data_IF_179843585446
#
_entry.id   IF_179843585446
#
_cell.length_a   1.000
_cell.length_b   1.000
_cell.length_c   1.000
_cell.angle_alpha   90.00
_cell.angle_beta   90.00
_cell.angle_gamma   90.00
#
_symmetry.space_group_name_H-M   'P 1'
#
loop_
_entity.id
_entity.type
_entity.pdbx_description
1 polymer ?
#
# COMPACT_ATOMS: atom_id res chain seq x y z
N UNK A 1 7.23 -8.95 8.74
CA UNK A 1 5.73 -8.98 8.42
C UNK A 1 5.70 -7.82 9.37
N UNK A 2 4.56 -7.09 8.32
CA UNK A 2 3.56 -5.74 8.50
C UNK A 2 2.27 -5.79 8.40
N UNK A 3 1.94 -5.57 9.32
CA UNK A 3 0.22 -4.83 9.29
C UNK A 3 -0.26 -3.87 8.55
N UNK A 4 -1.49 -3.09 7.75
CA UNK A 4 -2.06 -2.96 7.82
C UNK A 4 -3.60 -1.92 8.32
N UNK A 5 -3.91 -1.22 9.36
CA UNK A 5 -5.04 -0.83 9.62
C UNK A 5 -6.01 0.22 9.07
N UNK A 6 -7.15 -0.13 8.55
CA UNK A 6 -7.91 1.10 8.15
C UNK A 6 -7.90 2.33 8.78
N UNK A 7 -7.29 3.66 8.32
CA UNK A 7 -8.00 4.95 9.30
C UNK A 7 -6.39 4.39 10.31
N UNK A 8 -6.52 5.48 11.74
CA UNK A 8 -5.73 5.90 12.27
C UNK A 8 -6.26 3.88 13.23
N UNK A 9 -5.37 3.68 13.71
CA UNK A 9 -5.31 1.75 14.58
C UNK A 9 -5.64 2.29 16.01
N UNK A 10 -6.64 2.03 16.26
CA UNK A 10 -7.41 1.05 17.33
C UNK A 10 -6.90 0.09 18.03
N UNK A 11 -6.88 0.20 19.65
CA UNK A 11 -6.04 -1.23 20.22
C UNK A 11 -7.23 -2.68 19.72
N UNK A 12 -8.53 -2.54 19.20
CA UNK A 12 -8.96 -3.50 18.73
C UNK A 12 -9.31 -3.76 17.18
N UNK A 13 -8.44 -3.25 16.42
CA UNK A 13 -8.77 -3.11 15.28
C UNK A 13 -8.08 -4.05 14.31
N UNK A 14 -8.77 -4.84 13.91
CA UNK A 14 -8.07 -6.07 12.80
C UNK A 14 -7.67 -5.46 11.81
N UNK A 15 -6.26 -5.90 11.38
CA UNK A 15 -5.49 -5.61 10.05
C UNK A 15 -6.49 -5.68 9.08
N UNK A 16 -6.56 -4.59 8.02
CA UNK A 16 -7.12 -5.33 6.82
C UNK A 16 -6.22 -5.62 5.36
N UNK A 17 -4.83 -5.82 5.60
CA UNK A 17 -3.47 -6.26 5.32
C UNK A 17 -2.66 -6.73 5.89
N UNK A 18 -2.03 -8.12 5.70
CA UNK A 18 -0.40 -8.60 6.14
C UNK A 18 0.13 -8.31 5.45
N UNK A 19 1.55 -7.55 5.24
CA UNK A 19 2.43 -7.62 4.06
C UNK A 19 3.42 -8.75 4.67
N UNK A 20 4.32 -9.42 3.94
CA UNK A 20 4.51 -10.59 4.06
C UNK A 20 6.01 -10.52 3.01
N UNK A 21 6.91 -10.14 3.42
CA UNK A 21 8.23 -9.81 2.27
C UNK A 21 7.66 -8.92 1.37
N UNK A 22 7.87 -9.64 -0.19
CA UNK A 22 6.89 -8.89 -1.20
C UNK A 22 5.30 -8.99 -1.76
N UNK A 23 5.12 -9.98 -0.77
CA UNK A 23 3.75 -10.10 -1.05
C UNK A 23 2.58 -9.66 0.06
N UNK A 24 1.27 -9.27 -0.69
CA UNK A 24 0.31 -8.84 0.54
C UNK A 24 -0.98 -9.52 0.32
N UNK A 25 -1.41 -9.71 1.59
CA UNK A 25 -2.58 -10.27 1.69
C UNK A 25 -3.34 -9.59 2.34
N UNK A 26 -5.07 -10.36 2.23
CA UNK A 26 -6.29 -9.57 2.72
C UNK A 26 -5.94 -10.21 4.44
N UNK A 27 -6.45 -9.24 5.31
CA UNK A 27 -6.72 -9.65 6.50
C UNK A 27 -5.42 -10.24 7.27
N UNK A 28 -5.72 -11.01 8.16
CA UNK A 28 -4.49 -11.61 8.55
C UNK A 28 -3.94 -13.04 7.86
N UNK A 29 -2.90 -13.13 7.49
CA UNK A 29 -2.58 -14.51 6.06
C UNK A 29 -2.50 -15.95 7.00
N UNK A 30 -2.99 -16.53 5.92
CA UNK A 30 -2.74 -18.42 6.40
C UNK A 30 -2.44 -18.68 5.32
N UNK A 31 -2.29 -20.01 5.25
CA UNK A 31 -1.28 -21.05 4.53
C UNK A 31 -1.44 -20.93 3.27
N UNK A 32 -2.92 -21.08 2.82
CA UNK A 32 -3.85 -21.57 1.48
C UNK A 32 -4.09 -19.80 0.71
N UNK A 33 -3.49 -18.58 1.30
CA UNK A 33 -3.75 -17.26 0.81
C UNK A 33 -3.11 -17.22 -0.31
N UNK A 34 -3.74 -16.46 -1.36
CA UNK A 34 -2.96 -16.28 -2.68
C UNK A 34 -2.63 -14.37 -2.22
N UNK A 35 -1.54 -13.97 -2.54
CA UNK A 35 -0.94 -12.55 -2.41
C UNK A 35 -1.91 -11.59 -3.42
N UNK A 36 -2.51 -10.57 -3.27
CA UNK A 36 -3.73 -9.68 -3.58
C UNK A 36 -2.78 -8.30 -4.35
N UNK A 37 -1.42 -8.36 -3.75
CA UNK A 37 -0.76 -7.62 -4.88
C UNK A 37 0.67 -8.05 -4.27
N UNK A 38 1.27 -7.72 -5.22
CA UNK A 38 3.11 -8.48 -4.75
C UNK A 38 3.94 -6.39 -5.18
N UNK A 39 4.86 -6.84 -4.80
CA UNK A 39 5.85 -5.39 -4.11
C UNK A 39 6.94 -6.10 -5.15
N UNK A 40 7.67 -4.81 -6.45
CA UNK A 40 8.83 -5.58 -7.30
C UNK A 40 9.52 -4.64 -6.99
N UNK A 41 10.57 -3.75 -5.81
CA UNK A 41 11.54 -2.55 -5.92
C UNK A 41 10.26 -1.30 -5.88
N UNK A 42 10.25 -0.48 -6.64
CA UNK A 42 9.15 0.62 -6.45
C UNK A 42 7.98 0.54 -7.12
N UNK A 43 7.84 -0.97 -7.44
CA UNK A 43 6.44 -1.36 -8.61
C UNK A 43 5.28 -2.10 -7.38
N UNK A 44 4.19 -1.82 -7.37
CA UNK A 44 3.22 -2.72 -7.34
C UNK A 44 2.48 -3.54 -8.31
N UNK A 45 1.85 -4.76 -8.43
CA UNK A 45 1.19 -5.10 -8.89
C UNK A 45 0.41 -6.01 -8.43
N UNK A 46 -0.70 -6.25 -9.23
CA UNK A 46 -2.45 -6.99 -8.75
C UNK A 46 -1.79 -8.43 -8.80
N UNK A 47 -2.18 -9.40 -7.38
CA UNK A 47 -2.40 -10.65 -7.48
C UNK A 47 -0.54 -11.01 -7.36
N UNK A 48 -0.01 -12.35 -7.76
CA UNK A 48 1.35 -12.58 -8.35
C UNK A 48 1.72 -11.55 -9.78
N UNK A 49 3.16 -11.12 -9.36
CA UNK A 49 3.56 -10.86 -10.66
C UNK A 49 3.46 -11.94 -11.59
N UNK A 50 3.21 -11.35 -12.89
CA UNK A 50 4.02 -12.00 -14.07
C UNK A 50 4.78 -11.68 -14.57
N UNK A 51 5.47 -11.71 -16.01
CA UNK A 51 6.61 -11.52 -16.58
C UNK A 51 5.84 -10.00 -17.68
N UNK A 52 4.57 -10.51 -18.24
CA UNK A 52 4.20 -9.24 -18.92
C UNK A 52 2.90 -8.42 -17.95
N UNK A 53 3.28 -8.42 -17.05
CA UNK A 53 2.03 -7.95 -16.42
C UNK A 53 2.75 -6.39 -15.83
N UNK A 54 1.97 -5.02 -16.11
CA UNK A 54 2.31 -3.96 -15.70
C UNK A 54 2.24 -3.76 -14.36
N UNK A 55 2.60 -2.33 -13.69
CA UNK A 55 2.52 -2.42 -12.15
C UNK A 55 1.04 -1.13 -12.51
N UNK A 56 0.41 -1.60 -11.56
CA UNK A 56 -0.72 -0.76 -11.17
C UNK A 56 -0.66 0.32 -10.09
N UNK A 57 0.43 0.07 -9.78
CA UNK A 57 1.13 1.77 -9.30
C UNK A 57 2.37 1.53 -8.92
N UNK A 58 2.85 2.60 -9.34
CA UNK A 58 4.66 3.26 -8.72
C UNK A 58 4.66 3.66 -7.58
N UNK A 59 5.70 3.96 -6.93
CA UNK A 59 6.39 4.77 -6.05
C UNK A 59 7.42 5.54 -5.92
N UNK A 60 7.47 7.11 -5.73
CA UNK A 60 8.45 8.10 -5.86
C UNK A 60 8.60 8.89 -5.04
N UNK A 61 9.68 8.54 -3.97
CA UNK A 61 9.89 9.07 -2.59
C UNK A 61 8.89 8.24 -1.83
N UNK A 62 8.16 9.27 -1.26
CA UNK A 62 7.41 9.38 -0.19
C UNK A 62 5.78 9.52 -1.00
N UNK A 63 5.40 9.53 -2.71
CA UNK A 63 4.40 9.74 -3.33
C UNK A 63 3.93 7.99 -4.09
N UNK A 64 2.91 7.70 -4.42
CA UNK A 64 2.48 6.82 -4.44
C UNK A 64 1.61 7.13 -6.23
N UNK A 65 1.96 6.72 -7.29
CA UNK A 65 1.52 7.10 -8.48
C UNK A 65 0.68 5.75 -8.86
N UNK A 66 -0.79 5.77 -9.75
CA UNK A 66 -1.31 5.15 -10.53
C UNK A 66 -1.00 4.54 -12.01
N UNK A 67 -0.14 3.25 -11.68
CA UNK A 67 0.88 2.65 -12.94
C UNK A 67 2.03 3.43 -12.93
N UNK A 68 2.15 2.82 -14.08
CA UNK A 68 3.99 4.05 -13.83
C UNK A 68 3.80 5.34 -13.86
N UNK A 69 4.37 5.90 -13.60
CA UNK A 69 4.68 7.53 -12.80
C UNK A 69 5.11 8.12 -14.60
N UNK A 70 3.88 9.34 -14.73
CA UNK A 70 4.81 10.51 -15.93
C UNK A 70 4.85 11.54 -14.95
N UNK A 71 5.73 12.19 -16.12
CA UNK A 71 6.03 13.83 -15.80
C UNK A 71 4.90 14.70 -14.92
N UNK A 72 3.30 14.32 -15.43
CA UNK A 72 2.80 15.59 -14.95
C UNK A 72 1.60 14.65 -14.37
N UNK A 73 1.78 13.38 -13.79
CA UNK A 73 0.61 12.93 -12.76
C UNK A 73 1.17 13.41 -11.26
N UNK A 74 -0.13 13.33 -10.95
CA UNK A 74 -0.44 13.64 -9.46
C UNK A 74 -0.37 12.35 -8.16
N UNK A 75 0.36 12.64 -6.97
CA UNK A 75 0.20 11.20 -6.61
C UNK A 75 -1.19 11.01 -6.07
N UNK A 76 -1.80 9.00 -6.36
CA UNK A 76 -3.06 9.13 -5.40
C UNK A 76 -2.72 8.67 -3.85
N UNK A 77 -1.48 8.87 -3.64
CA UNK A 77 -1.40 8.93 -2.32
C UNK A 77 -0.05 9.45 -1.78
N UNK A 78 -0.01 10.03 -0.50
CA UNK A 78 1.72 10.36 0.25
C UNK A 78 1.10 9.51 1.23
N UNK A 79 2.50 9.24 2.06
CA UNK A 79 3.36 7.89 3.11
C UNK A 79 3.89 9.49 3.90
N UNK A 80 3.50 9.32 4.78
CA UNK A 80 4.06 10.63 5.92
C UNK A 80 4.22 8.89 7.45
N UNK A 81 6.07 9.03 7.71
CA UNK A 81 6.21 7.66 8.72
C UNK A 81 5.40 6.76 8.21
N UNK A 82 4.89 5.96 8.79
CA UNK A 82 3.47 4.87 9.13
C UNK A 82 2.56 5.07 8.71
N UNK A 83 1.71 6.01 8.39
CA UNK A 83 0.30 6.46 7.99
C UNK A 83 0.36 6.93 6.34
N UNK A 84 -0.72 6.86 5.77
CA UNK A 84 -1.21 6.79 4.12
C UNK A 84 -2.09 8.05 4.43
N UNK A 85 -1.99 8.67 3.62
CA UNK A 85 -3.18 9.82 3.25
C UNK A 85 -3.27 9.96 1.94
N UNK A 86 -4.71 9.64 1.31
CA UNK A 86 -5.33 10.08 -0.23
C UNK A 86 -4.42 11.37 -0.68
N UNK A 87 -4.64 11.70 -1.87
CA UNK A 87 -3.61 12.24 -2.21
C UNK A 87 -2.24 12.77 -1.89
N UNK A 88 -2.26 14.54 -2.02
CA UNK A 88 -1.73 15.24 -1.00
C UNK A 88 -1.73 15.61 0.18
N UNK A 89 -0.88 15.38 1.10
CA UNK A 89 -1.34 15.47 2.42
C UNK A 89 -1.43 17.02 2.53
N UNK A 90 -2.53 17.29 3.53
CA UNK A 90 -3.25 18.76 3.75
C UNK A 90 -2.67 18.76 5.28
N UNK A 91 -2.99 19.79 5.87
CA UNK A 91 -2.61 19.70 7.05
C UNK A 91 -3.94 19.00 8.28
N UNK A 92 -4.84 19.13 7.79
CA UNK A 92 -6.17 18.81 8.42
C UNK A 92 -6.45 17.58 7.83
N UNK A 93 -5.80 16.59 7.20
CA UNK A 93 -6.17 15.36 6.48
C UNK A 93 -6.20 14.39 7.43
N UNK A 94 -7.06 13.33 7.41
CA UNK A 94 -6.52 11.98 8.56
C UNK A 94 -6.40 10.96 7.40
N UNK A 95 -5.26 10.28 8.30
CA UNK A 95 -4.67 9.13 7.21
C UNK A 95 -6.00 7.97 6.78
N UNK A 96 -5.55 7.84 5.52
CA UNK A 96 -6.65 6.66 5.49
C UNK A 96 -6.46 5.01 5.55
N UNK A 97 -4.95 5.12 5.68
CA UNK A 97 -4.28 3.68 6.67
C UNK A 97 -3.09 4.05 7.61
N UNK A 98 -3.18 3.01 8.51
CA UNK A 98 -1.50 3.20 9.24
C UNK A 98 -1.19 1.39 9.24
N UNK A 99 0.31 2.20 9.20
CA UNK A 99 0.60 0.38 9.14
C UNK A 99 1.40 0.17 10.35
N UNK A 100 1.92 -0.70 10.39
CA UNK A 100 2.72 -1.20 11.86
C UNK A 100 4.12 -2.56 11.37
N UNK A 101 4.96 -2.47 12.09
CA UNK A 101 6.26 -2.64 11.72
C UNK A 101 6.32 -3.31 10.04
N UNK A 102 5.87 -1.99 9.67
CA UNK A 102 6.39 -1.96 8.17
C UNK A 102 6.87 -0.81 7.83
N UNK A 103 7.45 -0.79 6.14
CA UNK A 103 7.86 0.11 5.94
C UNK A 103 7.33 0.83 4.82
N UNK A 104 7.96 1.84 4.08
CA UNK A 104 7.62 2.90 2.92
C UNK A 104 6.96 2.15 1.93
N UNK A 105 7.11 0.68 1.63
CA UNK A 105 6.38 0.03 0.77
C UNK A 105 5.16 -0.75 1.47
N UNK A 106 5.53 -1.18 2.19
CA UNK A 106 4.06 -1.47 3.28
C UNK A 106 3.19 -0.59 3.53
N UNK A 107 3.33 0.89 3.38
CA UNK A 107 2.43 2.06 3.59
C UNK A 107 1.48 2.29 2.00
N UNK A 108 3.02 2.01 0.97
CA UNK A 108 2.33 1.88 -0.65
C UNK A 108 1.41 0.81 -1.05
N UNK A 109 1.77 -0.10 -0.93
CA UNK A 109 0.76 -1.22 -0.93
C UNK A 109 -0.69 -1.30 -0.16
N UNK A 110 -0.80 -0.61 1.10
CA UNK A 110 -2.24 -0.61 1.96
C UNK A 110 -2.85 0.80 1.10
N UNK A 111 -2.38 1.47 0.50
CA UNK A 111 -2.88 3.10 -0.55
C UNK A 111 -3.64 2.18 -1.29
N UNK A 112 -2.36 1.28 -2.47
CA UNK A 112 -2.70 0.76 -3.66
C UNK A 112 -3.87 -0.01 -3.11
N UNK A 113 -4.09 -0.93 -2.10
CA UNK A 113 -5.37 -1.67 -2.16
C UNK A 113 -6.74 -0.81 -1.99
N UNK A 114 -6.44 0.40 -1.10
CA UNK A 114 -7.92 0.82 -0.62
C UNK A 114 -8.00 1.84 -1.56
N UNK A 115 -7.17 2.20 -2.38
CA UNK A 115 -7.34 3.41 -3.81
C UNK A 115 -8.30 3.03 -4.98
N UNK A 116 -6.95 1.49 -5.16
CA UNK A 116 -7.31 1.03 -6.52
C UNK A 116 -8.18 -0.86 -6.91
N UNK A 117 -8.46 -1.35 -5.71
CA UNK A 117 -8.68 -2.31 -5.51
C UNK A 117 -10.59 -1.90 -5.42
#
# INVERSE_FOLDING_TARGET
>A
MATAYRGRKGWADEPILTIDGNEVYVGRKSWADSPVLTIDGEEIYAGRKGWADSPIATVDGNEVYRGRKGWADSPIATIDGNEVYAGRKGWADSPIATIEDGGRMSCAAAAVFLLLM
#
